data_IF_733027998062
#
_entry.id   IF_733027998062
#
_cell.length_a   1.000
_cell.length_b   1.000
_cell.length_c   1.000
_cell.angle_alpha   90.00
_cell.angle_beta   90.00
_cell.angle_gamma   90.00
#
_symmetry.space_group_name_H-M   'P 1'
#
loop_
_entity.id
_entity.type
_entity.pdbx_description
1 polymer ?
#
# COMPACT_ATOMS: atom_id res chain seq x y z
N UNK A 1 10.22 -18.76 2.56
CA UNK A 1 9.74 -18.88 4.02
C UNK A 1 8.98 -18.06 4.64
N UNK A 2 8.45 -16.70 4.56
CA UNK A 2 7.40 -16.28 5.26
C UNK A 2 6.26 -16.60 4.81
N UNK A 3 6.21 -16.87 3.30
CA UNK A 3 4.86 -16.89 2.37
C UNK A 3 4.77 -18.62 3.39
N UNK A 4 5.39 -19.62 3.11
CA UNK A 4 5.39 -21.23 3.72
C UNK A 4 4.72 -20.97 4.98
N UNK A 5 5.25 -20.01 5.94
CA UNK A 5 4.86 -20.03 7.01
C UNK A 5 3.34 -19.68 7.65
N UNK A 6 2.82 -18.73 6.98
CA UNK A 6 1.60 -17.91 6.97
C UNK A 6 0.84 -18.81 5.92
N UNK A 7 1.15 -19.99 5.03
CA UNK A 7 0.38 -21.29 4.54
C UNK A 7 0.24 -22.04 5.24
N UNK A 8 1.23 -22.50 6.11
CA UNK A 8 1.25 -23.41 6.92
C UNK A 8 0.24 -23.46 8.34
N UNK A 9 0.14 -22.43 8.82
CA UNK A 9 -0.45 -22.08 9.76
C UNK A 9 -1.75 -21.84 9.67
N UNK A 10 -2.07 -21.59 8.64
CA UNK A 10 -3.63 -20.92 7.66
C UNK A 10 -4.19 -22.46 7.33
N UNK A 11 -3.37 -23.47 7.19
CA UNK A 11 -3.61 -24.74 6.61
C UNK A 11 -3.64 -26.21 8.15
N UNK A 12 -3.43 -25.49 8.90
CA UNK A 12 -3.44 -26.30 10.34
C UNK A 12 -4.85 -26.48 11.08
N UNK A 13 -5.57 -24.88 11.05
CA UNK A 13 -6.85 -24.46 11.54
C UNK A 13 -7.61 -24.73 10.80
N UNK A 14 -9.03 -25.85 11.55
CA UNK A 14 -10.23 -26.10 10.54
C UNK A 14 -11.12 -25.11 11.04
N UNK A 15 -11.54 -23.89 9.86
CA UNK A 15 -11.78 -22.49 10.83
C UNK A 15 -12.68 -22.76 11.90
N UNK A 16 -12.03 -22.32 13.03
CA UNK A 16 -12.99 -22.35 14.36
C UNK A 16 -12.86 -20.69 14.53
N UNK A 17 -11.98 -20.12 14.27
CA UNK A 17 -11.61 -18.66 14.22
C UNK A 17 -10.97 -18.19 13.23
N UNK A 18 -11.51 -17.02 12.84
CA UNK A 18 -10.98 -16.12 11.88
C UNK A 18 -9.91 -15.72 11.98
N UNK A 19 -8.47 -16.41 11.48
CA UNK A 19 -7.15 -14.82 11.52
C UNK A 19 -7.04 -14.05 10.46
N UNK A 20 -6.87 -13.67 10.77
CA UNK A 20 -6.46 -12.25 10.38
C UNK A 20 -5.06 -11.94 10.21
N UNK A 21 -4.83 -11.30 9.10
CA UNK A 21 -2.85 -11.32 8.47
C UNK A 21 -2.97 -10.85 7.81
N UNK A 22 -1.41 -10.23 7.20
CA UNK A 22 -1.08 -8.99 6.18
C UNK A 22 0.33 -9.23 6.11
N UNK A 23 1.07 -8.51 5.13
CA UNK A 23 2.20 -8.51 4.58
C UNK A 23 2.26 -6.68 5.06
N UNK A 24 3.40 -6.00 5.49
CA UNK A 24 3.96 -4.91 5.32
C UNK A 24 4.77 -4.10 3.46
N UNK A 25 3.36 -4.04 2.73
CA UNK A 25 3.25 -4.44 1.19
C UNK A 25 2.19 -3.44 0.53
N UNK A 26 2.33 -2.60 -0.50
CA UNK A 26 1.49 -2.00 -0.90
C UNK A 26 0.28 -3.29 -1.83
N UNK A 27 -0.91 -3.93 -1.32
CA UNK A 27 -1.59 -4.59 -2.22
C UNK A 27 -2.04 -4.18 -3.53
N UNK A 28 -1.77 -2.88 -4.15
CA UNK A 28 -2.80 -3.00 -5.38
C UNK A 28 -1.72 -1.98 -5.31
N UNK A 29 -1.84 -1.20 -7.08
CA UNK A 29 -1.14 0.26 -7.79
C UNK A 29 -2.03 1.21 -7.87
N UNK A 30 -1.69 2.46 -7.93
CA UNK A 30 -2.37 3.75 -7.84
C UNK A 30 -3.02 3.59 -9.56
N UNK A 31 -4.04 4.43 -9.94
CA UNK A 31 -4.67 4.78 -10.82
C UNK A 31 -3.97 4.89 -12.17
N UNK A 32 -2.71 5.47 -11.92
CA UNK A 32 -1.82 6.09 -13.41
C UNK A 32 -1.01 4.49 -13.53
N UNK A 33 -0.62 4.08 -12.54
CA UNK A 33 0.15 2.84 -13.04
C UNK A 33 -0.57 1.57 -13.55
N UNK A 34 -1.63 1.35 -12.82
CA UNK A 34 -3.54 0.45 -13.72
C UNK A 34 -3.27 0.70 -14.81
N UNK A 35 -3.68 2.21 -15.39
CA UNK A 35 -3.54 2.94 -16.47
C UNK A 35 -2.76 2.07 -17.53
N UNK A 36 -1.30 2.21 -17.35
CA UNK A 36 -0.46 2.15 -17.70
C UNK A 36 -0.07 0.95 -18.29
N UNK A 37 -0.31 0.01 -16.85
CA UNK A 37 -0.58 -1.70 -17.37
C UNK A 37 -1.67 -2.22 -18.16
N UNK A 38 -2.72 -0.94 -18.52
CA UNK A 38 -3.80 -1.49 -19.08
C UNK A 38 -4.98 -2.15 -18.50
N UNK A 39 -5.02 -2.50 -17.03
CA UNK A 39 -5.87 -3.04 -16.17
C UNK A 39 -6.68 -2.13 -15.83
N UNK A 40 -6.97 -0.75 -15.32
CA UNK A 40 -7.80 0.17 -14.96
C UNK A 40 -9.43 -0.40 -15.00
N UNK A 41 -9.56 -1.09 -16.02
CA UNK A 41 -11.23 -1.85 -16.38
C UNK A 41 -11.08 -3.08 -15.41
N UNK A 42 -10.06 -3.79 -15.00
CA UNK A 42 -10.25 -5.32 -14.24
C UNK A 42 -10.55 -4.99 -12.95
N UNK A 43 -11.31 -6.04 -12.36
CA UNK A 43 -11.18 -6.19 -10.82
C UNK A 43 -9.83 -6.00 -10.14
N UNK A 44 -9.29 -5.76 -9.11
CA UNK A 44 -7.92 -6.09 -8.22
C UNK A 44 -7.55 -7.39 -9.04
N UNK A 45 -8.41 -8.73 -8.64
CA UNK A 45 -7.88 -9.61 -8.27
C UNK A 45 -7.29 -9.99 -10.22
N UNK A 46 -8.38 -9.91 -11.11
CA UNK A 46 -8.16 -10.34 -12.45
C UNK A 46 -6.65 -9.27 -12.67
N UNK A 47 -6.65 -7.72 -12.44
CA UNK A 47 -5.77 -7.14 -12.71
C UNK A 47 -4.55 -7.42 -12.19
N UNK A 48 -4.26 -8.10 -11.29
CA UNK A 48 -3.03 -8.86 -10.41
C UNK A 48 -2.46 -10.02 -11.12
N UNK A 49 -3.92 -10.98 -11.63
CA UNK A 49 -3.30 -12.20 -12.14
C UNK A 49 -2.65 -11.89 -13.81
N UNK A 50 -3.75 -11.13 -14.63
CA UNK A 50 -2.93 -10.17 -15.62
C UNK A 50 -1.67 -9.66 -15.41
N UNK A 51 -1.10 -8.82 -14.42
CA UNK A 51 0.33 -8.80 -14.18
C UNK A 51 1.18 -9.73 -14.31
N UNK A 52 0.76 -10.48 -13.36
CA UNK A 52 1.49 -12.01 -13.17
C UNK A 52 2.10 -12.42 -14.54
N UNK A 53 0.72 -12.55 -15.49
CA UNK A 53 1.14 -13.30 -16.36
C UNK A 53 1.41 -12.72 -17.66
N UNK A 54 1.53 -11.58 -17.51
CA UNK A 54 2.04 -10.11 -18.91
C UNK A 54 0.62 -10.35 -19.19
N UNK A 55 0.10 -8.83 -19.40
CA UNK A 55 -1.01 -8.58 -20.70
C UNK A 55 -0.96 -7.65 -21.41
N UNK A 56 -1.05 -7.77 -22.21
CA UNK A 56 -1.39 -6.73 -23.78
C UNK A 56 0.30 -6.29 -23.86
N UNK A 57 1.24 -7.15 -24.30
CA UNK A 57 2.31 -7.00 -23.99
C UNK A 57 3.46 -6.51 -23.46
N UNK A 58 2.64 -6.26 -22.07
CA UNK A 58 3.84 -5.90 -21.34
C UNK A 58 4.32 -6.97 -20.05
N UNK A 59 5.58 -6.80 -19.85
CA UNK A 59 6.60 -7.93 -19.17
C UNK A 59 5.45 -8.71 -17.98
N UNK A 60 5.52 -9.72 -17.60
CA UNK A 60 5.51 -10.58 -16.46
C UNK A 60 5.75 -9.81 -14.75
N UNK A 61 5.28 -9.86 -14.16
CA UNK A 61 5.33 -9.50 -12.92
C UNK A 61 6.90 -9.99 -12.42
N UNK A 62 7.75 -9.44 -12.17
CA UNK A 62 9.05 -9.98 -11.78
C UNK A 62 9.79 -9.06 -10.46
N UNK A 63 10.34 -9.46 -10.06
CA UNK A 63 11.69 -8.67 -8.91
C UNK A 63 11.69 -7.37 -9.72
N UNK A 64 11.92 -5.93 -8.55
CA UNK A 64 12.16 -4.71 -8.89
C UNK A 64 12.82 -4.61 -10.12
N UNK A 65 14.62 -5.41 -10.04
CA UNK A 65 15.42 -5.40 -10.70
C UNK A 65 15.30 -5.17 -12.66
N UNK A 66 14.49 -6.49 -12.98
CA UNK A 66 14.36 -6.10 -14.51
C UNK A 66 12.53 -6.01 -14.70
N UNK A 67 11.65 -5.93 -13.42
CA UNK A 67 10.13 -5.92 -14.08
C UNK A 67 10.54 -4.30 -14.48
N UNK A 68 10.81 -3.43 -13.76
CA UNK A 68 10.52 -1.92 -14.24
C UNK A 68 11.24 -1.17 -15.42
N UNK A 69 12.72 -1.72 -15.74
CA UNK A 69 13.15 -1.56 -16.96
C UNK A 69 12.11 -2.02 -18.11
N UNK A 70 11.87 -3.27 -18.02
CA UNK A 70 11.01 -3.61 -19.45
C UNK A 70 9.87 -3.20 -19.26
N UNK A 71 9.34 -2.57 -18.17
CA UNK A 71 7.98 -2.05 -17.88
C UNK A 71 7.29 -0.63 -18.60
N UNK A 72 9.01 -0.54 -18.04
CA UNK A 72 9.05 1.04 -18.87
C UNK A 72 9.20 1.34 -20.45
N UNK A 73 10.11 0.31 -20.88
CA UNK A 73 10.23 0.15 -22.34
C UNK A 73 9.03 -0.18 -23.01
N UNK A 74 7.86 -0.97 -22.39
CA UNK A 74 6.82 -1.49 -22.97
C UNK A 74 5.29 0.03 -22.74
N UNK A 75 6.14 0.51 -22.33
CA UNK A 75 4.94 1.40 -22.07
C UNK A 75 5.38 3.08 -22.25
N UNK A 76 6.29 2.79 -23.11
CA UNK A 76 7.31 4.10 -23.70
C UNK A 76 6.19 5.10 -24.82
N UNK A 77 6.27 6.18 -24.81
CA UNK A 77 7.57 7.00 -24.37
C UNK A 77 7.79 7.75 -22.74
N UNK A 78 6.50 7.44 -22.18
CA UNK A 78 6.16 7.93 -21.04
C UNK A 78 6.75 6.83 -19.96
N UNK A 79 7.63 6.99 -19.10
CA UNK A 79 8.48 5.80 -18.49
C UNK A 79 7.46 6.07 -16.89
N UNK A 80 7.57 5.32 -16.51
CA UNK A 80 6.29 4.77 -15.42
C UNK A 80 7.44 4.80 -13.99
N UNK A 81 8.47 3.96 -14.03
CA UNK A 81 9.34 3.41 -13.07
C UNK A 81 10.51 4.78 -13.16
N UNK A 82 11.16 5.17 -11.44
CA UNK A 82 11.87 6.33 -11.90
C UNK A 82 12.68 5.67 -10.61
N UNK A 83 14.22 6.70 -10.58
CA UNK A 83 15.21 6.27 -8.75
C UNK A 83 15.63 7.98 -9.12
N UNK A 84 15.31 8.68 -8.28
CA UNK A 84 16.14 10.11 -8.03
C UNK A 84 17.64 10.09 -7.71
N UNK A 85 18.16 8.51 -7.34
CA UNK A 85 19.17 8.26 -7.00
C UNK A 85 20.07 7.94 -8.25
N UNK A 86 20.88 8.33 -9.18
CA UNK A 86 21.47 8.21 -10.55
C UNK A 86 21.98 6.69 -10.00
N UNK A 87 23.03 6.49 -9.24
CA UNK A 87 23.86 4.83 -9.20
C UNK A 87 22.35 4.00 -9.43
N UNK A 88 21.20 4.61 -8.56
CA UNK A 88 20.45 3.01 -8.77
C UNK A 88 19.24 3.00 -9.68
N UNK A 89 19.20 4.05 -10.91
CA UNK A 89 18.42 4.60 -11.80
C UNK A 89 19.37 3.82 -13.54
N UNK A 90 20.78 4.24 -13.18
CA UNK A 90 21.41 3.29 -13.57
C UNK A 90 21.20 1.55 -13.39
N UNK A 91 21.69 1.35 -12.05
CA UNK A 91 21.34 -0.09 -11.96
C UNK A 91 19.81 -0.43 -12.28
N UNK A 92 19.01 -0.18 -11.88
CA UNK A 92 17.46 -0.36 -12.07
C UNK A 92 17.23 0.15 -13.73
N UNK A 93 17.87 0.36 -14.80
CA UNK A 93 17.76 0.82 -15.86
C UNK A 93 16.29 2.09 -15.83
N UNK A 94 16.35 2.74 -15.26
CA UNK A 94 15.42 3.66 -15.39
C UNK A 94 15.79 4.89 -15.21
N UNK A 95 15.05 5.46 -15.85
CA UNK A 95 14.87 7.24 -16.03
C UNK A 95 15.75 8.05 -14.34
N UNK A 96 16.60 9.03 -14.50
CA UNK A 96 16.64 9.39 -13.13
C UNK A 96 15.55 10.77 -12.84
N UNK A 97 14.84 10.66 -13.72
CA UNK A 97 14.01 11.92 -13.39
C UNK A 97 12.52 11.58 -13.97
N UNK A 98 11.98 12.38 -12.38
CA UNK A 98 10.47 12.10 -12.40
C UNK A 98 9.42 12.09 -13.17
N UNK A 99 9.00 11.36 -13.87
CA UNK A 99 7.90 11.61 -15.19
C UNK A 99 6.52 12.47 -14.21
N UNK A 100 5.94 13.41 -14.87
CA UNK A 100 5.05 14.15 -14.41
C UNK A 100 3.95 13.35 -14.16
N UNK A 101 3.18 13.11 -12.74
CA UNK A 101 2.17 12.44 -13.00
C UNK A 101 1.41 13.18 -11.61
N UNK A 102 0.53 13.35 -12.48
CA UNK A 102 -1.06 14.45 -11.26
C UNK A 102 -0.86 13.75 -9.95
N UNK A 103 -0.96 14.13 -8.74
CA UNK A 103 -1.16 14.08 -7.43
C UNK A 103 -1.97 12.47 -6.88
N UNK A 104 -3.33 12.83 -7.92
CA UNK A 104 -4.40 12.19 -7.58
C UNK A 104 -4.66 10.91 -8.43
N UNK A 105 -4.23 10.66 -9.17
CA UNK A 105 -3.33 9.66 -9.95
C UNK A 105 -1.72 8.88 -9.51
N UNK A 106 -1.20 9.85 -8.94
CA UNK A 106 0.44 8.62 -8.21
C UNK A 106 0.13 8.11 -7.04
N UNK A 107 -1.09 8.61 -6.05
CA UNK A 107 -1.17 7.86 -4.81
C UNK A 107 -2.23 7.08 -4.75
N UNK A 108 -2.75 5.85 -3.96
CA UNK A 108 -4.30 5.17 -3.96
C UNK A 108 -4.47 6.32 -3.17
N UNK A 109 -6.26 6.02 -3.10
CA UNK A 109 -7.36 7.09 -2.11
C UNK A 109 -6.83 6.62 -0.65
N UNK A 110 -6.23 5.74 -0.18
CA UNK A 110 -6.31 5.74 1.31
C UNK A 110 -4.57 6.76 1.43
N UNK A 111 -3.33 6.65 0.38
CA UNK A 111 -1.83 7.37 0.54
C UNK A 111 -2.88 8.57 0.17
N UNK A 112 -3.35 9.53 -0.51
CA UNK A 112 -3.88 10.29 -0.51
C UNK A 112 -4.30 11.03 1.00
N UNK A 113 -5.07 10.33 1.44
CA UNK A 113 -5.51 10.55 2.40
C UNK A 113 -4.51 10.65 3.59
N UNK A 114 -3.93 9.75 3.88
CA UNK A 114 -2.24 9.61 4.87
C UNK A 114 -1.64 11.20 4.25
N UNK A 115 -1.13 11.69 3.13
CA UNK A 115 -0.41 12.37 2.96
C UNK A 115 -1.11 14.03 3.50
N UNK A 116 -2.00 13.93 3.20
CA UNK A 116 -2.90 14.81 3.48
C UNK A 116 -2.84 15.32 5.10
N UNK A 117 -3.07 14.03 5.53
CA UNK A 117 -2.37 13.69 7.13
C UNK A 117 -1.78 14.27 7.67
N UNK A 118 -0.74 14.54 7.03
CA UNK A 118 0.97 14.83 6.97
C UNK A 118 2.04 13.74 7.17
N UNK A 119 1.46 12.44 6.77
CA UNK A 119 2.41 11.50 6.86
C UNK A 119 3.28 11.67 5.30
N UNK A 120 4.43 11.17 5.42
CA UNK A 120 5.55 11.04 4.32
C UNK A 120 5.65 9.88 3.53
N UNK A 121 5.24 9.81 2.78
CA UNK A 121 4.89 8.62 1.70
C UNK A 121 5.38 8.62 0.66
N UNK A 122 6.90 7.35 0.33
CA UNK A 122 7.05 7.28 -1.22
C UNK A 122 6.21 6.79 -1.90
N UNK A 123 5.93 6.87 -3.29
CA UNK A 123 5.35 6.59 -4.63
C UNK A 123 5.46 5.38 -4.87
N UNK A 124 4.51 4.60 -5.53
CA UNK A 124 4.55 3.25 -5.96
C UNK A 124 5.87 2.81 -7.13
N UNK A 125 5.97 4.50 -7.83
CA UNK A 125 6.73 4.49 -9.28
C UNK A 125 8.17 4.34 -8.75
N UNK A 126 8.66 4.91 -7.23
CA UNK A 126 9.70 5.31 -7.27
C UNK A 126 11.12 3.81 -6.95
N UNK A 127 12.21 3.63 -7.44
CA UNK A 127 12.83 2.22 -7.22
C UNK A 127 14.16 2.59 -6.58
N UNK A 128 14.97 2.40 -5.48
CA UNK A 128 16.34 2.17 -4.89
C UNK A 128 16.55 3.18 -4.11
N UNK A 129 15.81 4.11 -3.63
CA UNK A 129 15.74 4.62 -2.31
C UNK A 129 15.46 3.77 -1.04
N UNK A 130 16.16 4.43 -0.35
CA UNK A 130 15.31 4.14 1.34
C UNK A 130 14.39 4.30 1.39
N UNK A 131 13.43 3.46 1.80
CA UNK A 131 12.08 3.89 2.28
C UNK A 131 11.25 3.80 0.99
N UNK A 132 11.77 3.94 -0.23
CA UNK A 132 11.09 3.81 -1.68
C UNK A 132 10.66 2.48 -1.85
N UNK A 133 9.27 2.51 -1.95
CA UNK A 133 8.22 1.67 -1.71
C UNK A 133 7.74 0.69 -3.35
N UNK A 134 8.63 1.20 -4.07
CA UNK A 134 7.99 0.44 -5.72
C UNK A 134 8.61 -1.22 -5.39
N UNK A 135 9.87 -1.15 -4.79
CA UNK A 135 10.77 -2.69 -4.87
C UNK A 135 9.69 -3.23 -4.12
N UNK A 136 9.28 -2.53 -2.64
CA UNK A 136 8.75 -3.63 -1.85
C UNK A 136 6.82 -4.19 -2.43
N UNK A 137 6.29 -3.43 -2.82
CA UNK A 137 5.25 -3.47 -3.85
C UNK A 137 5.33 -4.55 -4.59
N UNK A 138 6.19 -4.52 -5.75
CA UNK A 138 6.28 -5.51 -6.62
C UNK A 138 6.50 -7.00 -5.63
N UNK A 139 7.59 -7.07 -4.89
CA UNK A 139 7.36 -7.99 -4.13
C UNK A 139 6.39 -8.72 -3.21
N UNK A 140 5.23 -7.53 -2.72
CA UNK A 140 4.14 -7.85 -2.35
C UNK A 140 3.36 -8.20 -3.10
N UNK A 141 3.17 -7.37 -4.05
CA UNK A 141 2.20 -8.08 -5.28
C UNK A 141 2.37 -9.88 -5.82
N UNK A 142 4.03 -10.07 -6.19
CA UNK A 142 4.10 -11.19 -5.88
C UNK A 142 3.85 -12.25 -4.99
N UNK A 143 3.71 -11.89 -3.76
CA UNK A 143 3.59 -12.81 -3.16
C UNK A 143 1.87 -13.02 -2.51
N UNK A 144 0.75 -12.15 -3.46
CA UNK A 144 -0.55 -12.04 -2.96
C UNK A 144 -1.14 -12.79 -4.57
N UNK A 145 -0.06 -12.63 -5.57
CA UNK A 145 -0.52 -13.28 -6.86
C UNK A 145 -0.20 -15.18 -6.31
N UNK A 146 1.14 -15.51 -5.89
CA UNK A 146 1.02 -17.11 -4.69
C UNK A 146 0.36 -17.41 -3.92
N UNK A 147 -0.36 -16.53 -3.24
CA UNK A 147 -1.55 -17.06 -2.47
C UNK A 147 -3.04 -17.38 -3.24
N UNK A 148 -3.08 -16.56 -4.05
CA UNK A 148 -4.30 -16.66 -4.78
C UNK A 148 -4.20 -17.98 -6.06
N UNK A 149 -2.86 -18.48 -6.66
CA UNK A 149 -2.89 -19.32 -7.23
C UNK A 149 -2.28 -20.61 -6.30
N UNK A 150 -2.71 -20.81 -4.53
CA UNK A 150 -2.09 -22.00 -3.86
C UNK A 150 -3.59 -22.35 -4.00
N UNK A 151 -3.80 -23.69 -2.98
CA UNK A 151 -4.69 -24.27 -2.52
C UNK A 151 -5.64 -23.52 -1.21
N UNK A 152 -4.96 -22.90 -0.77
CA UNK A 152 -5.84 -21.73 0.48
C UNK A 152 -6.27 -20.73 -0.29
N UNK A 153 -6.23 -20.14 -1.59
CA UNK A 153 -6.74 -19.15 -2.45
C UNK A 153 -8.24 -19.47 -1.61
N UNK A 154 -8.84 -20.75 -1.87
CA UNK A 154 -10.73 -20.80 -1.38
C UNK A 154 -10.92 -19.93 -0.16
N UNK A 155 -10.00 -20.26 0.87
CA UNK A 155 -9.84 -20.25 2.54
C UNK A 155 -9.53 -19.04 2.92
N UNK A 156 -9.53 -17.76 2.16
CA UNK A 156 -8.45 -16.54 1.86
C UNK A 156 -9.96 -15.43 1.19
N UNK A 157 -9.94 -14.46 2.07
CA UNK A 157 -10.32 -13.36 1.52
C UNK A 157 -9.39 -12.56 1.76
N UNK A 158 -9.54 -11.13 0.78
CA UNK A 158 -8.49 -10.08 0.62
C UNK A 158 -9.68 -9.08 0.78
N UNK A 159 -9.47 -8.41 1.58
CA UNK A 159 -10.27 -7.20 2.64
C UNK A 159 -9.46 -5.75 2.40
N UNK A 160 -10.16 -4.53 1.11
CA UNK A 160 -11.39 -4.92 1.55
C UNK A 160 -11.73 -4.47 -0.36
N UNK A 161 -11.07 -5.58 -1.12
CA UNK A 161 -11.15 -6.06 -2.64
C UNK A 161 -12.31 -7.25 -2.84
N UNK A 162 -12.26 -7.97 -1.87
CA UNK A 162 -13.92 -8.81 -1.87
C UNK A 162 -15.21 -8.52 -1.45
N UNK A 163 -14.92 -7.08 -0.46
CA UNK A 163 -15.90 -6.62 -0.18
C UNK A 163 -15.69 -5.23 0.89
N UNK A 164 -16.32 -4.50 0.79
CA UNK A 164 -16.32 -2.96 1.72
C UNK A 164 -16.38 -3.25 3.20
N UNK A 165 -17.44 -3.97 3.64
CA UNK A 165 -17.38 -4.90 5.11
C UNK A 165 -17.10 -5.96 5.32
N UNK A 166 -16.43 -6.39 6.20
CA UNK A 166 -16.14 -7.82 6.98
C UNK A 166 -16.93 -8.16 6.89
N UNK A 167 -18.10 -8.55 7.11
CA UNK A 167 -19.26 -8.70 7.61
C UNK A 167 -19.99 -9.55 6.32
N UNK A 168 -19.59 -9.07 5.11
CA UNK A 168 -19.94 -9.64 3.23
C UNK A 168 -20.10 -10.87 3.59
N UNK A 169 -20.68 -11.75 2.80
CA UNK A 169 -20.82 -12.81 2.83
C UNK A 169 -19.26 -13.78 2.06
N UNK A 170 -18.84 -12.74 1.25
CA UNK A 170 -17.60 -12.94 0.78
C UNK A 170 -16.24 -13.38 1.97
N UNK A 171 -16.56 -13.11 2.84
CA UNK A 171 -15.88 -13.37 4.01
C UNK A 171 -15.80 -14.49 4.77
N UNK A 172 -17.40 -15.07 5.20
CA UNK A 172 -17.75 -15.91 5.71
C UNK A 172 -16.98 -17.27 5.43
N UNK A 173 -16.79 -18.11 6.49
CA UNK A 173 -15.44 -19.01 6.25
C UNK A 173 -14.33 -19.31 5.89
N UNK A 174 -13.98 -17.56 6.06
CA UNK A 174 -12.33 -17.63 5.38
C UNK A 174 -11.77 -16.35 6.78
N UNK A 175 -10.01 -17.18 6.56
CA UNK A 175 -9.24 -15.83 7.10
C UNK A 175 -9.36 -14.40 6.06
N UNK A 176 -8.60 -13.77 6.65
CA UNK A 176 -8.59 -12.53 6.07
C UNK A 176 -7.60 -11.88 5.66
N UNK A 177 -6.82 -11.96 4.55
CA UNK A 177 -5.60 -10.67 4.19
C UNK A 177 -5.90 -9.32 4.61
N UNK A 178 -5.69 -8.52 4.77
CA UNK A 178 -5.33 -7.30 5.11
C UNK A 178 -4.07 -6.48 4.93
N UNK A 179 -4.17 -5.43 4.07
CA UNK A 179 -2.85 -4.63 3.76
C UNK A 179 -2.75 -3.57 5.52
N UNK A 180 -1.51 -3.56 6.03
CA UNK A 180 -1.17 -2.80 7.12
C UNK A 180 -0.29 -2.34 6.96
N UNK A 181 -0.02 -1.48 7.16
CA UNK A 181 1.04 -0.17 7.38
C UNK A 181 1.72 0.56 8.51
N UNK A 182 2.91 -0.80 9.21
CA UNK A 182 3.13 -0.26 10.28
C UNK A 182 3.09 1.35 10.80
N UNK A 183 3.83 1.98 9.86
CA UNK A 183 4.61 3.65 10.45
C UNK A 183 3.02 4.21 10.59
N UNK A 184 1.53 3.99 10.39
CA UNK A 184 0.48 4.65 11.27
C UNK A 184 0.46 4.64 12.54
N UNK A 185 1.10 3.57 13.11
CA UNK A 185 0.61 2.93 14.78
C UNK A 185 2.02 4.16 15.19
N UNK A 186 1.80 5.07 15.90
CA UNK A 186 2.50 5.94 16.50
C UNK A 186 3.15 5.06 17.97
N UNK A 187 4.37 5.32 17.73
CA UNK A 187 5.38 4.27 18.69
C UNK A 187 5.14 4.70 20.35
N UNK A 188 4.46 5.61 21.14
CA UNK A 188 3.81 6.41 21.83
C UNK A 188 2.70 5.36 22.30
N UNK A 189 2.24 4.62 21.18
CA UNK A 189 0.60 4.27 22.01
C UNK A 189 0.91 2.82 21.79
N UNK A 190 1.93 2.41 20.91
CA UNK A 190 2.68 0.98 21.22
C UNK A 190 4.10 0.76 21.35
N UNK A 191 4.36 0.74 22.55
CA UNK A 191 6.21 0.65 22.59
C UNK A 191 6.49 -0.73 22.78
N UNK A 192 7.11 -1.03 21.88
CA UNK A 192 8.36 -2.16 21.64
C UNK A 192 8.71 -2.26 22.72
N UNK A 193 8.55 -4.10 23.64
CA UNK A 193 9.77 -4.53 24.22
C UNK A 193 10.92 -4.62 23.84
N UNK A 194 11.54 -4.43 25.09
CA UNK A 194 13.25 -4.40 24.65
C UNK A 194 13.89 -5.78 23.63
N UNK A 195 12.88 -7.15 24.33
CA UNK A 195 13.54 -8.58 24.17
C UNK A 195 12.46 -8.78 22.35
N UNK A 196 11.94 -7.78 21.43
CA UNK A 196 11.82 -7.94 20.49
C UNK A 196 12.64 -6.99 19.64
N UNK A 197 13.62 -6.25 20.04
CA UNK A 197 14.45 -5.25 19.30
C UNK A 197 15.28 -5.54 18.36
N UNK A 198 15.48 -6.99 17.73
CA UNK A 198 16.56 -7.46 16.70
C UNK A 198 16.83 -6.53 15.87
N UNK A 199 15.24 -6.36 14.89
CA UNK A 199 15.19 -5.90 13.65
C UNK A 199 14.09 -5.06 13.35
N UNK A 200 13.70 -3.71 12.75
CA UNK A 200 13.40 -3.05 12.14
C UNK A 200 11.43 -3.72 11.53
N UNK A 201 11.82 -4.66 10.86
CA UNK A 201 10.64 -5.39 10.36
C UNK A 201 9.93 -6.15 11.66
N UNK A 202 10.73 -6.88 12.63
CA UNK A 202 10.22 -7.03 13.76
C UNK A 202 9.23 -6.46 14.82
N UNK A 203 10.21 -4.73 15.00
CA UNK A 203 9.44 -4.12 15.42
C UNK A 203 7.80 -3.65 14.45
N UNK A 204 8.06 -3.46 13.62
CA UNK A 204 6.98 -3.20 12.81
C UNK A 204 5.48 -4.71 12.50
N UNK A 205 5.74 -5.69 12.40
CA UNK A 205 5.56 -6.74 12.52
C UNK A 205 4.25 -6.78 14.09
N UNK A 206 5.26 -6.58 14.96
CA UNK A 206 4.46 -6.60 16.59
C UNK A 206 3.99 -5.46 16.92
N UNK A 207 4.26 -4.13 16.63
CA UNK A 207 3.50 -2.90 16.46
C UNK A 207 1.89 -3.49 15.31
N UNK A 208 2.19 -3.58 14.43
CA UNK A 208 0.40 -4.16 13.39
C UNK A 208 0.07 -4.86 14.59
N UNK A 209 0.78 -6.12 14.82
CA UNK A 209 -0.41 -7.62 15.22
C UNK A 209 -1.03 -7.09 16.79
N UNK A 210 -0.19 -5.99 17.39
CA UNK A 210 -0.60 -5.54 18.69
C UNK A 210 -2.10 -4.36 18.71
N UNK A 211 -1.70 -3.58 17.86
CA UNK A 211 -3.00 -2.58 16.89
C UNK A 211 -4.01 -3.91 16.63
N UNK A 212 -3.86 -4.74 15.83
CA UNK A 212 -5.17 -5.37 15.47
C UNK A 212 -5.64 -6.78 16.60
N UNK A 213 -4.46 -6.89 17.25
CA UNK A 213 -5.03 -8.09 18.57
C UNK A 213 -6.05 -6.54 19.54
N UNK A 214 -5.81 -5.19 19.74
CA UNK A 214 -5.95 -4.67 20.69
C UNK A 214 -7.59 -3.68 20.11
N UNK A 215 -7.37 -3.93 19.37
CA UNK A 215 -8.77 -3.98 18.61
C UNK A 215 -9.94 -4.72 18.22
N UNK A 216 -9.07 -6.08 18.36
CA UNK A 216 -10.08 -7.27 17.92
C UNK A 216 -10.80 -7.34 19.51
N UNK A 217 -10.19 -7.20 21.03
CA UNK A 217 -10.80 -7.15 22.31
C UNK A 217 -11.86 -6.28 22.08
N UNK A 218 -13.06 -6.73 22.90
CA UNK A 218 -14.22 -5.88 23.22
C UNK A 218 -14.65 -4.62 24.08
N UNK A 219 -14.84 -3.59 23.20
CA UNK A 219 -14.43 -2.43 23.88
C UNK A 219 -14.33 -2.23 25.31
N UNK A 220 -13.03 -2.25 26.10
CA UNK A 220 -13.03 -2.24 27.33
C UNK A 220 -13.39 -0.64 28.40
N UNK A 221 -14.09 -0.15 28.59
CA UNK A 221 -14.09 1.54 29.49
C UNK A 221 -13.42 2.00 29.58
N UNK A 222 -13.46 3.22 29.19
CA UNK A 222 -12.47 4.04 29.64
C UNK A 222 -10.85 4.30 28.51
N UNK A 223 -11.08 3.08 27.39
CA UNK A 223 -9.71 2.97 26.75
C UNK A 223 -9.68 4.41 26.22
N UNK A 224 -8.53 4.99 25.63
CA UNK A 224 -8.49 5.80 24.32
C UNK A 224 -8.26 5.50 23.12
N UNK A 225 -8.34 4.26 22.96
CA UNK A 225 -8.17 3.45 21.42
C UNK A 225 -9.49 3.44 20.73
N UNK A 226 -9.98 4.07 19.73
CA UNK A 226 -11.42 4.24 19.72
C UNK A 226 -12.46 3.51 19.19
N UNK A 227 -11.69 2.47 18.90
CA UNK A 227 -13.10 1.29 17.71
C UNK A 227 -12.66 0.16 18.17
N UNK A 228 -13.82 -1.16 17.73
CA UNK A 228 -13.32 -2.24 17.50
C UNK A 228 -13.07 -3.15 16.30
N UNK A 229 -12.24 -4.29 15.75
CA UNK A 229 -11.80 -4.39 14.56
C UNK A 229 -12.93 -4.10 13.80
N UNK A 230 -14.20 -4.69 14.00
CA UNK A 230 -14.87 -4.48 12.74
C UNK A 230 -15.66 -3.52 12.30
N UNK A 231 -15.42 -2.10 12.84
CA UNK A 231 -15.63 -1.08 13.00
C UNK A 231 -14.62 -0.54 11.73
N UNK A 232 -12.88 -0.56 12.44
CA UNK A 232 -12.01 -0.27 11.32
C UNK A 232 -12.06 -0.82 9.97
N UNK A 233 -12.91 -2.10 9.97
CA UNK A 233 -12.75 -2.79 8.48
C UNK A 233 -14.24 -2.82 7.86
N UNK A 234 -15.09 -1.83 8.42
CA UNK A 234 -16.40 -1.19 7.30
C UNK A 234 -16.44 0.20 6.96
N UNK A 235 -16.37 -0.20 5.13
CA UNK A 235 -15.99 1.36 4.38
C UNK A 235 -17.30 1.24 3.40
N UNK A 236 -18.16 0.33 4.03
CA UNK A 236 -19.30 0.97 3.14
C UNK A 236 -20.15 2.10 3.51
N UNK A 237 -19.54 2.99 4.89
CA UNK A 237 -20.15 4.42 4.81
C UNK A 237 -19.22 5.32 4.42
N UNK A 238 -18.39 4.86 3.32
CA UNK A 238 -17.53 5.40 2.30
C UNK A 238 -18.66 6.53 1.51
N UNK A 239 -18.28 7.68 0.88
CA UNK A 239 -18.87 7.96 -0.39
C UNK A 239 -18.84 7.14 -1.77
N UNK A 240 -19.90 6.55 -2.10
CA UNK A 240 -20.38 6.11 -3.28
C UNK A 240 -18.93 6.01 -4.47
N UNK A 241 -18.78 6.96 -4.56
CA UNK A 241 -18.15 7.19 -5.82
C UNK A 241 -16.68 6.89 -5.27
N UNK A 242 -16.33 7.06 -3.97
CA UNK A 242 -14.92 6.14 -3.82
C UNK A 242 -14.83 4.55 -3.51
N UNK A 243 -16.23 4.22 -3.53
CA UNK A 243 -16.17 2.79 -3.30
C UNK A 243 -15.41 1.69 -4.75
N UNK A 244 -15.65 2.19 -5.83
CA UNK A 244 -14.79 1.36 -6.84
C UNK A 244 -13.42 1.65 -6.70
N UNK A 245 -13.01 2.82 -6.58
CA UNK A 245 -11.35 3.14 -6.18
C UNK A 245 -10.96 2.37 -4.97
N UNK A 246 -11.57 2.18 -4.14
CA UNK A 246 -11.10 1.16 -2.71
C UNK A 246 -11.38 -0.21 -3.29
N UNK A 247 -11.91 -0.93 -4.29
CA UNK A 247 -12.31 -2.06 -4.78
C UNK A 247 -11.11 -2.50 -5.35
N UNK A 248 -10.75 -1.07 -6.22
CA UNK A 248 -9.57 -1.88 -7.12
C UNK A 248 -7.75 -1.33 -6.63
N UNK A 249 -7.72 -0.11 -6.04
CA UNK A 249 -6.48 0.16 -5.08
C UNK A 249 -6.19 -0.43 -3.42
N UNK A 250 -7.47 -0.65 -2.93
CA UNK A 250 -7.63 -1.16 -1.77
C UNK A 250 -7.55 -0.37 -0.42
N UNK A 251 -7.06 -0.71 0.77
CA UNK A 251 -7.44 0.31 1.73
C UNK A 251 -6.61 -0.23 2.81
N UNK A 252 -5.44 0.48 4.01
CA UNK A 252 -4.66 0.47 4.96
C UNK A 252 -5.50 -0.32 5.90
N UNK A 253 -5.25 -1.10 6.75
CA UNK A 253 -6.50 -1.08 7.93
C UNK A 253 -5.62 -0.49 9.22
N UNK A 254 -7.01 0.46 10.15
CA UNK A 254 -6.19 1.47 10.68
C UNK A 254 -6.49 2.82 10.36
N UNK A 255 -6.37 3.08 8.76
CA UNK A 255 -6.22 4.62 8.27
C UNK A 255 -7.84 4.77 8.79
N UNK A 256 -8.44 5.67 9.14
CA UNK A 256 -10.13 5.74 9.31
C UNK A 256 -10.78 7.20 8.35
N UNK A 257 -11.64 6.46 8.38
CA UNK A 257 -12.09 7.31 6.69
C UNK A 257 -13.20 8.74 7.65
N UNK A 258 -13.28 8.41 8.58
CA UNK A 258 -14.22 9.51 8.92
C UNK A 258 -13.38 10.66 9.57
N UNK A 259 -12.22 10.51 10.22
CA UNK A 259 -11.86 11.41 10.61
C UNK A 259 -11.19 11.81 9.53
N UNK A 260 -10.99 11.93 8.03
CA UNK A 260 -10.46 12.05 6.66
C UNK A 260 -11.70 12.58 5.83
N UNK A 261 -12.82 12.10 6.44
CA UNK A 261 -14.56 12.72 5.65
C UNK A 261 -13.95 13.64 4.94
N UNK A 262 -13.34 15.14 5.77
CA UNK A 262 -13.60 16.42 4.80
C UNK A 262 -12.48 16.13 3.86
N UNK A 263 -11.69 15.43 4.42
CA UNK A 263 -10.44 15.34 2.93
C UNK A 263 -10.92 14.46 1.64
N UNK A 264 -11.67 13.67 2.17
CA UNK A 264 -12.32 12.68 1.22
C UNK A 264 -12.85 13.44 0.13
N UNK A 265 -14.10 14.46 1.41
CA UNK A 265 -14.81 15.15 0.06
C UNK A 265 -13.90 16.45 -0.30
N UNK A 266 -13.28 16.53 -0.16
CA UNK A 266 -12.29 17.34 -0.56
C UNK A 266 -11.44 16.79 -1.85
N UNK A 267 -11.30 15.88 -1.83
CA UNK A 267 -10.67 14.56 -2.70
C UNK A 267 -11.84 14.72 -4.41
N UNK A 268 -12.96 14.37 -3.79
CA UNK A 268 -13.66 14.21 -4.68
C UNK A 268 -14.47 15.70 -5.18
N UNK A 269 -14.22 16.71 -4.68
CA UNK A 269 -14.73 18.03 -5.46
C UNK A 269 -13.84 18.69 -5.94
N UNK A 270 -11.99 18.40 -5.18
CA UNK A 270 -11.32 19.74 -5.50
C UNK A 270 -10.65 18.91 -7.42
N UNK A 271 -9.83 18.21 -7.23
CA UNK A 271 -8.76 17.25 -7.89
C UNK A 271 -9.38 17.73 -9.81
N UNK A 272 -10.78 17.36 -9.98
CA UNK A 272 -10.75 17.42 -11.38
C UNK A 272 -11.47 18.89 -11.76
N UNK A 273 -11.05 20.24 -10.38
CA UNK A 273 -11.27 21.22 -11.11
C UNK A 273 -10.18 22.45 -10.39
N UNK A 274 -8.97 21.95 -10.17
CA UNK A 274 -8.19 22.65 -9.80
C UNK A 274 -6.76 23.06 -10.77
N UNK A 275 -6.48 23.70 -11.39
CA UNK A 275 -5.76 24.35 -12.42
C UNK A 275 -3.75 23.53 -11.88
N UNK A 276 -3.40 22.78 -13.08
CA UNK A 276 -2.66 21.92 -12.75
C UNK A 276 -1.39 23.05 -11.97
N UNK A 277 -1.21 23.95 -12.30
CA UNK A 277 -0.47 25.09 -10.98
C UNK A 277 -0.41 25.05 -10.21
N UNK A 278 -1.48 25.07 -9.35
CA UNK A 278 -2.14 25.28 -8.22
C UNK A 278 -2.00 23.72 -7.58
N UNK A 279 -2.31 22.72 -8.45
CA UNK A 279 -1.45 20.98 -8.17
C UNK A 279 -0.18 20.97 -7.87
N UNK A 280 0.55 21.66 -9.15
CA UNK A 280 2.17 21.78 -8.47
C UNK A 280 2.77 22.52 -7.37
N UNK A 281 1.91 24.25 -6.92
CA UNK A 281 2.13 24.23 -5.64
C UNK A 281 2.03 23.74 -4.65
N UNK A 282 0.61 23.10 -3.93
CA UNK A 282 0.77 22.11 -3.37
C UNK A 282 1.70 21.06 -2.84
N UNK A 283 1.91 20.38 -4.45
CA UNK A 283 2.86 19.55 -4.05
C UNK A 283 4.30 20.17 -3.82
N UNK A 284 4.44 21.55 -4.39
CA UNK A 284 6.39 21.78 -4.05
C UNK A 284 5.49 22.41 -1.98
N UNK A 285 4.71 22.61 -1.83
CA UNK A 285 4.64 22.94 -0.44
C UNK A 285 4.27 21.46 0.56
N UNK A 286 3.70 20.65 0.23
CA UNK A 286 3.74 19.35 0.94
C UNK A 286 5.22 18.66 1.03
N UNK A 287 5.90 18.56 -0.24
CA UNK A 287 7.09 17.18 -0.52
C UNK A 287 8.54 18.38 -0.57
N UNK A 288 8.63 19.77 -1.27
CA UNK A 288 9.12 20.76 -1.42
C UNK A 288 10.51 21.00 -0.46
N UNK A 289 9.57 20.49 0.92
CA UNK A 289 10.64 20.65 2.43
C UNK A 289 11.77 19.59 2.32
N UNK A 290 11.54 18.22 1.26
CA UNK A 290 12.54 16.91 0.95
C UNK A 290 12.62 17.07 -0.47
N UNK A 291 13.94 17.95 -0.43
CA UNK A 291 14.54 18.01 -2.16
C UNK A 291 15.50 17.45 -1.31
N UNK A 292 15.90 16.64 -2.81
CA UNK A 292 17.07 15.10 -2.67
C UNK A 292 18.21 16.21 -2.43
N UNK A 293 18.14 17.63 -2.81
CA UNK A 293 19.76 18.29 -2.77
C UNK A 293 19.49 19.11 -1.38
N UNK A 294 19.10 19.09 -0.32
CA UNK A 294 19.05 19.16 1.09
C UNK A 294 20.13 19.12 1.96
N UNK A 295 21.39 20.23 1.30
CA UNK A 295 22.83 19.86 2.12
C UNK A 295 22.93 19.12 3.19
N UNK A 296 21.63 19.13 4.24
CA UNK A 296 22.07 18.67 5.71
C UNK A 296 21.71 17.16 5.18
N UNK A 297 20.92 16.51 4.41
CA UNK A 297 21.07 15.16 4.43
C UNK A 297 22.48 14.60 3.75
N UNK A 298 22.82 15.15 2.96
CA UNK A 298 24.24 14.65 2.87
C UNK A 298 25.23 14.36 3.59
N UNK A 299 25.29 15.11 4.71
CA UNK A 299 26.21 15.06 5.45
C UNK A 299 25.95 13.63 6.41
N UNK A 300 24.92 13.13 7.16
CA UNK A 300 24.55 12.45 7.74
C UNK A 300 24.73 11.04 6.72
N UNK A 301 24.83 10.77 5.75
CA UNK A 301 25.30 9.30 4.17
C UNK A 301 26.57 9.30 4.58
N UNK A 302 27.54 10.27 4.75
CA UNK A 302 28.72 10.68 4.57
C UNK A 302 29.51 10.45 5.52
N UNK A 303 28.98 10.16 7.01
CA UNK A 303 29.54 10.50 8.56
C UNK A 303 29.92 9.08 8.54
N UNK A 304 28.85 8.05 8.20
CA UNK A 304 28.72 6.35 8.59
C UNK A 304 29.32 5.70 7.55
N UNK A 305 30.60 6.08 6.88
CA UNK A 305 31.48 5.43 6.28
C UNK A 305 32.81 5.07 6.77
#
# INVERSE_FOLDING_TARGET
MLLEAVQSELARDPIKERIIFGFDHQYAWPRHLRELARIKALSWRDGLLALANGHSGLPTLGGPWDYCRHFNYAVAPMPAFWSPVQVHAEHFGVPSQRPFIPFDSRYRIVEQVLVLSGHDLSSAEVVGEIGSVAGQTLCGLLQLVSLMKSQLSKRIAFWPFDGLDIENEAYTNKHVCVEIYPSIYADRDWPVPEAVLTEEHDRDAWRACRFIQHADRAAIPDRVTPRNLRELMHLSDLPAGIHQDVHREGWILGVLPERNRVLLAGIISKWSQLDVSVQHELEQQVFGKHRPDDPTRRQELDGNR
#
